data_IF_591532225190
#
_entry.id   IF_591532225190
#
_cell.length_a   1.000
_cell.length_b   1.000
_cell.length_c   1.000
_cell.angle_alpha   90.00
_cell.angle_beta   90.00
_cell.angle_gamma   90.00
#
_symmetry.space_group_name_H-M   'P 1'
#
loop_
_entity.id
_entity.type
_entity.pdbx_description
1 polymer ?
#
# COMPACT_ATOMS: atom_id res chain seq x y z
N UNK A 1 -6.14 -16.11 0.70
CA UNK A 1 -7.09 -15.12 0.53
C UNK A 1 -8.00 -15.62 -0.70
N UNK A 2 -9.23 -16.33 -0.61
CA UNK A 2 -10.00 -16.57 -2.15
C UNK A 2 -11.13 -15.63 -2.88
N UNK A 3 -10.34 -14.52 -3.02
CA UNK A 3 -11.29 -13.46 -3.15
C UNK A 3 -10.28 -12.36 -4.21
N UNK A 4 -10.85 -11.49 -4.70
CA UNK A 4 -10.58 -9.96 -5.30
C UNK A 4 -9.35 -9.70 -4.95
N UNK A 5 -9.72 -9.45 -3.59
CA UNK A 5 -8.20 -8.44 -2.55
C UNK A 5 -7.13 -9.80 -2.72
N UNK A 6 -7.32 -11.05 -2.62
CA UNK A 6 -5.83 -11.82 -2.62
C UNK A 6 -5.32 -11.59 -4.39
N UNK A 7 -5.82 -11.80 -4.85
CA UNK A 7 -5.94 -11.62 -6.44
C UNK A 7 -4.51 -10.26 -7.01
N UNK A 8 -4.93 -9.03 -6.19
CA UNK A 8 -4.13 -7.86 -6.06
C UNK A 8 -3.44 -7.94 -5.61
N UNK A 9 -3.20 -8.27 -4.06
CA UNK A 9 -1.89 -8.51 -3.38
C UNK A 9 -0.86 -9.51 -3.98
N UNK A 10 -2.10 -10.56 -4.66
CA UNK A 10 -0.77 -11.77 -4.78
C UNK A 10 -0.06 -10.81 -6.48
N UNK A 11 -0.65 -10.33 -7.40
CA UNK A 11 -0.06 -9.19 -8.63
C UNK A 11 1.03 -7.97 -7.96
N UNK A 12 0.55 -7.41 -7.08
CA UNK A 12 1.14 -6.55 -6.29
C UNK A 12 2.51 -7.10 -5.79
N UNK A 13 2.50 -7.83 -5.12
CA UNK A 13 3.72 -8.62 -4.93
C UNK A 13 4.36 -8.87 -6.19
N UNK A 14 3.99 -9.96 -6.75
CA UNK A 14 5.14 -10.53 -7.46
C UNK A 14 5.83 -9.23 -8.12
N UNK A 15 4.86 -8.71 -8.94
CA UNK A 15 5.43 -6.90 -9.72
C UNK A 15 6.61 -6.58 -8.81
N UNK A 16 6.35 -6.12 -7.35
CA UNK A 16 7.38 -5.72 -6.56
C UNK A 16 8.61 -6.83 -6.31
N UNK A 17 8.37 -7.69 -6.23
CA UNK A 17 9.45 -9.00 -5.84
C UNK A 17 10.58 -9.08 -7.55
N UNK A 18 9.65 -8.71 -8.55
CA UNK A 18 10.44 -8.71 -9.80
C UNK A 18 11.47 -7.58 -9.65
N UNK A 19 11.51 -6.62 -9.09
CA UNK A 19 11.85 -5.43 -9.12
C UNK A 19 12.98 -5.38 -8.35
N UNK A 20 12.61 -6.11 -6.80
CA UNK A 20 13.92 -6.08 -5.42
C UNK A 20 14.69 -7.17 -6.35
N UNK A 21 14.45 -8.30 -6.98
CA UNK A 21 15.14 -9.22 -7.33
C UNK A 21 15.80 -10.05 -6.44
N UNK A 22 16.72 -10.46 -7.01
CA UNK A 22 17.94 -11.38 -6.27
C UNK A 22 18.92 -10.62 -4.98
N UNK A 23 18.48 -9.96 -4.32
CA UNK A 23 19.43 -9.30 -3.32
C UNK A 23 19.00 -8.93 -2.24
N UNK A 24 19.67 -9.36 -1.12
CA UNK A 24 19.60 -9.42 0.69
C UNK A 24 19.52 -8.67 1.01
N UNK A 25 19.65 -6.80 0.43
CA UNK A 25 19.53 -5.40 1.43
C UNK A 25 19.37 -4.82 0.14
N UNK A 26 18.19 -4.30 -0.49
CA UNK A 26 17.13 -3.56 -1.08
C UNK A 26 17.68 -1.97 -0.73
N UNK A 27 18.59 -1.23 -1.66
CA UNK A 27 18.19 0.15 -1.37
C UNK A 27 17.33 0.84 -1.30
N UNK A 28 17.11 1.96 -1.01
CA UNK A 28 15.92 3.15 -0.82
C UNK A 28 15.25 3.02 -1.89
N UNK A 29 16.24 3.41 -3.19
CA UNK A 29 15.38 3.52 -4.47
C UNK A 29 14.95 1.69 -4.98
N UNK A 30 15.65 1.00 -4.60
CA UNK A 30 14.67 -0.01 -4.85
C UNK A 30 13.41 -0.40 -4.16
N UNK A 31 13.50 0.12 -3.14
CA UNK A 31 12.09 -0.17 -2.09
C UNK A 31 11.07 0.76 -3.08
N UNK A 32 11.20 2.13 -3.13
CA UNK A 32 10.17 3.26 -4.13
C UNK A 32 9.91 1.96 -5.36
N UNK A 33 11.12 2.14 -6.17
CA UNK A 33 10.54 1.43 -7.48
C UNK A 33 9.65 -0.08 -7.32
N UNK A 34 9.60 -0.75 -6.05
CA UNK A 34 9.16 -2.09 -6.14
C UNK A 34 7.99 -1.49 -5.64
N UNK A 35 7.69 -0.55 -4.55
CA UNK A 35 6.26 0.02 -4.26
C UNK A 35 5.42 0.32 -5.58
N UNK A 36 6.14 1.31 -6.56
CA UNK A 36 5.83 1.57 -7.66
C UNK A 36 4.72 0.47 -8.75
N UNK A 37 5.96 -0.38 -8.45
CA UNK A 37 5.43 -1.76 -9.20
C UNK A 37 4.54 -2.23 -9.01
N UNK A 38 4.10 -2.54 -7.51
CA UNK A 38 3.19 -3.01 -6.64
C UNK A 38 1.62 -2.09 -6.74
N UNK A 39 2.05 -0.99 -6.77
CA UNK A 39 0.76 -0.12 -7.12
C UNK A 39 0.44 0.14 -8.50
N UNK A 40 1.34 0.12 -9.22
CA UNK A 40 1.23 -0.52 -11.05
C UNK A 40 0.16 -1.69 -11.13
N UNK A 41 0.98 -2.54 -10.63
CA UNK A 41 0.21 -4.22 -11.03
C UNK A 41 -1.38 -4.40 -10.57
N UNK A 42 -1.06 -3.62 -9.51
CA UNK A 42 -2.82 -3.46 -8.86
C UNK A 42 -3.68 -2.88 -9.61
N UNK A 43 -2.99 -1.65 -10.43
CA UNK A 43 -4.10 -0.87 -11.09
C UNK A 43 -4.44 -1.81 -12.16
N UNK A 44 -3.67 -2.34 -12.97
CA UNK A 44 -3.69 -3.20 -14.22
C UNK A 44 -4.11 -4.16 -14.11
N UNK A 45 -4.36 -4.80 -12.69
CA UNK A 45 -5.16 -6.19 -12.90
C UNK A 45 -6.49 -5.47 -12.30
N UNK A 46 -6.88 -4.66 -11.44
CA UNK A 46 -8.43 -4.53 -10.70
C UNK A 46 -9.04 -3.16 -11.57
N UNK A 47 -8.16 -2.46 -12.31
CA UNK A 47 -8.28 -1.70 -13.56
C UNK A 47 -9.50 -0.53 -12.46
N UNK A 48 -8.95 0.04 -11.48
CA UNK A 48 -9.09 0.98 -10.17
C UNK A 48 -8.48 2.24 -10.67
N UNK A 49 -8.77 3.50 -10.06
CA UNK A 49 -8.03 4.60 -9.79
C UNK A 49 -8.41 5.08 -8.73
N UNK A 50 -7.49 5.63 -8.38
CA UNK A 50 -7.76 6.73 -6.99
C UNK A 50 -9.27 7.12 -6.73
N UNK A 51 -10.10 7.80 -5.93
CA UNK A 51 -11.24 8.32 -6.04
C UNK A 51 -12.15 7.25 -5.98
N UNK A 52 -12.00 6.10 -6.69
CA UNK A 52 -12.93 4.70 -6.43
C UNK A 52 -13.60 3.91 -5.21
N UNK A 53 -12.95 4.12 -4.10
CA UNK A 53 -12.77 4.05 -2.74
C UNK A 53 -12.39 2.09 -2.96
N UNK A 54 -11.10 2.11 -3.44
CA UNK A 54 -10.40 0.98 -3.37
C UNK A 54 -9.17 1.02 -2.65
N UNK A 55 -7.81 -0.53 -2.40
CA UNK A 55 -6.97 -0.23 -2.01
C UNK A 55 -5.61 1.12 -2.82
N UNK A 56 -6.12 1.28 -4.11
CA UNK A 56 -5.13 2.34 -4.59
C UNK A 56 -5.45 3.72 -3.87
N UNK A 57 -6.30 4.29 -3.25
CA UNK A 57 -6.80 5.06 -2.16
C UNK A 57 -5.40 5.41 -1.09
N UNK A 58 -4.91 4.21 -0.73
CA UNK A 58 -3.98 4.16 -0.10
C UNK A 58 -3.01 3.90 -0.44
N UNK A 59 -2.71 3.01 -1.60
CA UNK A 59 -1.65 2.66 -2.34
C UNK A 59 -0.39 4.15 -2.82
N UNK A 60 -1.51 4.84 -3.39
CA UNK A 60 -1.20 5.79 -4.48
C UNK A 60 -0.62 7.10 -3.41
N UNK A 61 -0.66 7.52 -2.46
CA UNK A 61 -0.76 8.44 -1.39
C UNK A 61 0.36 7.76 -0.62
N UNK A 62 0.65 6.26 -0.62
CA UNK A 62 2.23 5.74 0.05
C UNK A 62 3.15 6.28 -0.53
N UNK A 63 3.42 5.46 -1.97
CA UNK A 63 3.85 5.48 -2.84
C UNK A 63 4.56 7.09 -3.28
N UNK A 64 3.62 7.71 -3.33
CA UNK A 64 3.86 9.40 -3.68
C UNK A 64 4.52 10.10 -1.95
N UNK A 65 4.45 9.75 -1.12
CA UNK A 65 4.90 10.16 0.10
C UNK A 65 6.32 9.40 0.46
N UNK A 66 6.41 7.98 0.32
CA UNK A 66 7.85 7.28 0.19
C UNK A 66 8.59 7.97 -0.52
N UNK A 67 8.76 8.03 -2.20
CA UNK A 67 9.11 8.56 -3.08
C UNK A 67 10.11 10.06 -2.91
N UNK A 68 8.72 10.83 -1.83
CA UNK A 68 9.22 12.41 -1.61
C UNK A 68 9.85 12.38 -0.40
N UNK A 69 9.70 11.31 0.35
CA UNK A 69 11.10 11.34 1.71
C UNK A 69 12.35 10.25 1.89
N UNK A 70 12.08 9.40 0.41
CA UNK A 70 13.41 8.59 0.08
C UNK A 70 14.17 9.40 -0.36
N UNK A 71 14.74 10.32 0.51
CA UNK A 71 16.15 11.45 0.02
C UNK A 71 17.53 10.82 0.58
N UNK A 72 18.63 10.77 -0.35
CA UNK A 72 19.70 10.13 -0.17
C UNK A 72 20.54 10.41 1.25
N UNK A 73 20.72 9.70 2.13
CA UNK A 73 21.79 9.94 3.08
C UNK A 73 20.27 10.25 4.51
N UNK A 74 19.14 9.43 4.23
CA UNK A 74 18.51 9.89 5.34
C UNK A 74 18.02 8.10 5.22
N UNK A 75 17.22 8.10 6.79
CA UNK A 75 17.36 6.78 7.01
C UNK A 75 15.76 6.56 5.67
N UNK A 76 15.93 5.18 5.38
CA UNK A 76 14.98 4.42 4.52
C UNK A 76 13.44 3.99 5.31
N UNK A 77 13.87 3.33 6.35
CA UNK A 77 12.66 3.33 7.63
C UNK A 77 11.79 4.50 7.90
N UNK A 78 12.98 5.58 8.44
CA UNK A 78 12.12 6.97 8.48
C UNK A 78 11.12 7.10 7.52
N UNK A 79 11.80 7.14 5.70
CA UNK A 79 11.01 7.55 5.14
C UNK A 79 9.07 6.74 4.78
N UNK A 80 10.06 5.39 5.31
CA UNK A 80 8.29 3.89 5.53
C UNK A 80 7.85 4.34 6.21
N UNK A 81 7.90 4.98 7.10
CA UNK A 81 6.96 5.26 8.49
C UNK A 81 6.23 6.22 8.15
N UNK A 82 6.78 7.77 7.71
CA UNK A 82 5.69 8.66 7.36
C UNK A 82 5.00 8.27 5.91
N UNK A 83 5.58 7.47 4.98
CA UNK A 83 4.36 6.82 3.83
C UNK A 83 3.49 6.07 4.44
N UNK A 84 3.37 5.28 5.43
CA UNK A 84 2.77 4.31 6.41
C UNK A 84 1.63 5.07 7.11
N UNK A 85 2.00 6.14 7.82
CA UNK A 85 1.26 7.43 8.15
C UNK A 85 0.03 7.63 7.25
N UNK A 86 0.61 8.20 5.82
CA UNK A 86 0.38 8.74 4.84
C UNK A 86 -0.94 7.67 4.54
N UNK A 87 -0.47 6.52 4.51
CA UNK A 87 -1.51 5.18 4.41
C UNK A 87 -2.77 5.31 4.65
N UNK A 88 -2.23 5.49 5.84
CA UNK A 88 -3.30 5.33 7.39
C UNK A 88 -4.17 6.65 7.23
N UNK A 89 -4.58 7.57 7.24
CA UNK A 89 -4.42 8.69 6.75
C UNK A 89 -5.82 9.13 5.67
N UNK A 90 -5.16 8.51 4.52
CA UNK A 90 -5.50 8.29 3.62
C UNK A 90 -6.53 7.05 3.34
N UNK A 91 -6.43 6.05 4.16
CA UNK A 91 -7.26 4.87 3.96
C UNK A 91 -8.71 4.96 4.91
N UNK A 92 -8.36 5.72 6.10
CA UNK A 92 -9.65 6.81 6.77
C UNK A 92 -10.62 7.24 5.94
N UNK A 93 -9.71 8.47 5.14
CA UNK A 93 -10.51 9.57 4.40
C UNK A 93 -11.54 9.08 3.30
N UNK A 94 -11.42 7.15 2.96
CA UNK A 94 -12.32 6.62 1.92
C UNK A 94 -13.50 6.50 2.38
N UNK A 95 -13.75 6.54 3.79
CA UNK A 95 -15.12 6.88 4.31
C UNK A 95 -16.23 7.78 3.37
N UNK A 96 -15.02 9.21 3.33
CA UNK A 96 -15.90 10.28 2.51
C UNK A 96 -16.20 9.85 0.80
N UNK A 97 -15.74 8.52 0.52
CA UNK A 97 -15.66 8.44 -1.20
C UNK A 97 -17.08 7.38 -0.88
N UNK A 98 -17.87 7.39 -1.68
CA UNK A 98 -18.87 6.85 -2.66
C UNK A 98 -18.46 5.55 -3.27
N UNK A 99 -18.76 4.26 -3.27
CA UNK A 99 -17.63 3.03 -3.61
C UNK A 99 -18.62 3.41 -5.37
N UNK A 100 -17.78 3.06 -6.67
CA UNK A 100 -18.12 2.93 -7.44
C UNK A 100 -17.21 0.92 -7.76
N UNK A 101 -16.97 0.82 -7.25
CA UNK A 101 -16.06 -0.59 -7.56
C UNK A 101 -16.12 -1.79 -6.34
N UNK A 102 -16.44 -3.17 -7.03
CA UNK A 102 -16.40 -4.65 -6.04
C UNK A 102 -18.17 -4.75 -5.67
N UNK A 103 -18.00 -5.17 -4.50
CA UNK A 103 -19.22 -5.46 -3.98
C UNK A 103 -19.43 -4.61 -3.26
N UNK A 104 -18.76 -3.66 -2.58
CA UNK A 104 -18.75 -2.42 -2.11
C UNK A 104 -19.70 -1.47 -2.97
N UNK A 105 -19.92 -1.20 -4.18
CA UNK A 105 -20.89 -0.51 -5.06
C UNK A 105 -21.94 -0.95 -4.80
N UNK A 106 -22.49 -1.92 -4.58
CA UNK A 106 -23.91 -2.19 -4.18
C UNK A 106 -24.43 -1.59 -3.27
N UNK A 107 -24.04 -1.04 -2.25
CA UNK A 107 -24.49 0.24 -1.19
C UNK A 107 -24.35 1.71 -1.82
N UNK A 108 -24.15 1.48 -2.92
CA UNK A 108 -24.40 3.01 -3.05
C UNK A 108 -23.79 4.15 -2.25
N UNK A 109 -24.18 5.11 -1.93
CA UNK A 109 -24.57 6.29 -0.90
C UNK A 109 -24.21 5.40 0.28
N UNK A 110 -24.85 4.16 0.91
CA UNK A 110 -24.78 3.58 1.96
C UNK A 110 -23.17 2.98 2.01
N UNK A 111 -22.59 3.54 1.42
CA UNK A 111 -21.13 3.33 1.54
C UNK A 111 -19.73 4.27 1.78
N UNK A 112 -20.55 5.36 2.38
CA UNK A 112 -19.95 6.46 3.09
C UNK A 112 -20.26 6.83 4.34
N UNK A 113 -19.65 7.29 4.86
CA UNK A 113 -19.13 6.54 6.77
C UNK A 113 -18.25 5.35 6.54
N UNK A 114 -17.99 4.58 6.31
CA UNK A 114 -17.44 3.32 6.54
C UNK A 114 -16.02 3.49 5.66
N UNK A 115 -14.64 3.22 5.75
CA UNK A 115 -13.34 3.05 5.24
C UNK A 115 -13.58 1.91 4.28
N UNK A 116 -12.62 1.78 3.16
CA UNK A 116 -12.28 0.48 2.41
C UNK A 116 -11.46 -0.09 3.30
N UNK A 117 -12.10 -1.24 2.98
CA UNK A 117 -11.40 -2.46 3.74
C UNK A 117 -9.82 -2.91 3.58
N UNK A 118 -9.91 -2.33 2.02
CA UNK A 118 -8.75 -2.74 0.68
C UNK A 118 -7.47 -1.63 1.20
N UNK A 119 -8.10 -0.28 1.13
CA UNK A 119 -7.24 0.58 1.81
C UNK A 119 -6.48 0.55 3.06
N UNK A 120 -7.80 -0.22 4.00
CA UNK A 120 -7.46 -0.64 5.61
C UNK A 120 -6.18 -1.35 6.13
N UNK A 121 -6.96 -2.47 5.42
CA UNK A 121 -5.90 -3.65 5.57
C UNK A 121 -4.26 -3.34 4.77
N UNK A 122 -4.45 -2.26 3.13
CA UNK A 122 -2.77 -1.95 2.75
C UNK A 122 -2.30 -0.86 4.09
N UNK A 123 -2.78 -0.10 4.77
CA UNK A 123 -2.35 0.65 5.56
C UNK A 123 -1.66 -0.02 6.98
N UNK A 124 -2.56 -1.13 7.30
CA UNK A 124 -2.41 -1.96 8.79
C UNK A 124 -0.69 -2.84 8.05
N UNK A 125 -0.56 -3.20 7.01
CA UNK A 125 0.20 -3.96 6.44
C UNK A 125 1.64 -3.25 6.61
N UNK A 126 1.58 -2.16 5.64
CA UNK A 126 2.85 -0.88 5.49
C UNK A 126 3.00 -0.24 7.17
N UNK A 127 2.17 -0.15 7.95
CA UNK A 127 2.54 0.50 9.12
C UNK A 127 3.20 -0.77 9.86
N UNK A 128 2.98 -2.03 9.88
CA UNK A 128 3.39 -3.23 10.80
C UNK A 128 4.80 -3.37 9.82
N UNK A 129 5.07 -2.96 8.88
CA UNK A 129 6.18 -3.21 8.23
C UNK A 129 7.71 -1.94 8.58
N UNK A 130 6.57 -0.99 9.20
CA UNK A 130 7.85 -0.44 9.27
C UNK A 130 7.82 0.18 10.85
N UNK A 131 7.55 -0.73 11.57
CA UNK A 131 7.04 -1.17 13.00
C UNK A 131 8.17 -1.94 13.89
N UNK A 132 9.17 -3.11 12.94
CA UNK A 132 9.29 -4.78 12.54
C UNK A 132 10.41 -4.34 13.31
N UNK A 133 11.23 -3.13 13.80
CA UNK A 133 12.54 -3.11 14.52
C UNK A 133 12.63 -3.35 15.71
N UNK A 134 11.58 -4.78 16.31
CA UNK A 134 12.08 -5.80 17.23
C UNK A 134 11.64 -6.67 17.42
N UNK A 135 12.09 -7.57 16.00
CA UNK A 135 12.19 -9.13 15.83
C UNK A 135 13.84 -9.41 15.25
N UNK A 136 14.59 -8.14 15.76
CA UNK A 136 16.32 -8.46 15.17
C UNK A 136 17.07 -8.74 16.23
N UNK A 137 16.68 -8.66 17.77
CA UNK A 137 17.65 -9.20 18.74
C UNK A 137 17.17 -10.28 19.19
N UNK A 138 17.38 -11.60 18.95
CA UNK A 138 17.33 -12.82 19.69
C UNK A 138 18.30 -13.90 18.87
N UNK A 139 19.26 -14.32 19.13
CA UNK A 139 20.34 -14.97 18.90
C UNK A 139 21.88 -14.69 19.25
N UNK A 140 22.56 -15.09 20.29
CA UNK A 140 23.77 -15.17 20.51
C UNK A 140 24.64 -16.18 19.98
#
# INVERSE_FOLDING_TARGET
SGGTSGALWGTGLAEAAAVVGDVDEPTTATVVAAAEAFARGIRERGGARPGEKTMLDAIVPFVDELRSAAVPGRSSLGAWRRAAETADRAAAATAGIVSSRGRSRIHGERSLGTPDAGATSFALVVSRIGNSDHLGEEGT
#
